data_IF_067152415187
#
_entry.id   IF_067152415187
#
_cell.length_a   1.000
_cell.length_b   1.000
_cell.length_c   1.000
_cell.angle_alpha   90.00
_cell.angle_beta   90.00
_cell.angle_gamma   90.00
#
_symmetry.space_group_name_H-M   'P 1'
#
loop_
_entity.id
_entity.type
_entity.pdbx_description
1 polymer ?
#
# COMPACT_ATOMS: atom_id res chain seq x y z
N UNK A 1 -15.97 11.38 -36.61
CA UNK A 1 -16.58 11.07 -34.98
C UNK A 1 -15.51 10.61 -34.05
N UNK A 2 -14.80 11.34 -33.21
CA UNK A 2 -13.95 10.59 -32.37
C UNK A 2 -14.61 10.70 -30.83
N UNK A 3 -14.67 9.00 -30.50
CA UNK A 3 -15.65 8.75 -29.23
C UNK A 3 -14.51 7.54 -28.46
N UNK A 4 -13.67 8.42 -27.47
CA UNK A 4 -13.18 7.75 -26.42
C UNK A 4 -12.87 6.30 -26.38
N UNK A 5 -11.45 6.61 -26.74
CA UNK A 5 -10.86 5.30 -26.41
C UNK A 5 -10.92 5.77 -24.32
N UNK A 6 -11.36 4.70 -23.78
CA UNK A 6 -11.34 4.14 -22.09
C UNK A 6 -10.33 3.64 -22.18
N UNK A 7 -8.86 4.62 -22.28
CA UNK A 7 -7.87 4.39 -21.33
C UNK A 7 -8.86 4.44 -19.99
N UNK A 8 -9.17 3.25 -19.48
CA UNK A 8 -8.59 2.77 -17.70
C UNK A 8 -7.49 3.34 -17.43
N UNK A 9 -7.67 4.65 -17.30
CA UNK A 9 -6.45 4.81 -16.33
C UNK A 9 -6.76 4.35 -15.08
N UNK A 10 -5.77 3.38 -14.48
CA UNK A 10 -5.52 2.91 -13.70
C UNK A 10 -5.44 4.33 -12.59
N UNK A 11 -5.99 5.24 -12.17
CA UNK A 11 -5.59 6.36 -11.30
C UNK A 11 -4.42 5.78 -10.37
N UNK A 12 -3.44 5.93 -10.72
CA UNK A 12 -2.30 6.03 -9.48
C UNK A 12 -2.81 7.13 -8.30
N UNK A 13 -3.95 7.05 -8.14
CA UNK A 13 -4.51 7.52 -6.91
C UNK A 13 -3.83 7.29 -5.97
N UNK A 14 -3.06 8.72 -5.64
CA UNK A 14 -2.12 8.46 -4.12
C UNK A 14 -2.85 8.51 -2.72
N UNK A 15 -3.15 7.45 -2.33
CA UNK A 15 -3.75 7.41 -1.41
C UNK A 15 -2.82 7.19 0.34
N UNK A 16 -3.39 8.10 1.19
CA UNK A 16 -2.92 7.70 2.60
C UNK A 16 -1.99 6.16 2.77
N UNK A 17 -1.01 6.33 3.40
CA UNK A 17 -0.83 4.60 3.62
C UNK A 17 -1.04 4.45 4.51
N UNK A 18 -1.64 5.53 5.87
CA UNK A 18 -2.66 5.37 6.79
C UNK A 18 -3.96 4.83 6.67
N UNK A 19 -4.53 5.60 5.51
CA UNK A 19 -5.71 4.77 5.15
C UNK A 19 -5.82 2.90 4.44
N UNK A 20 -4.92 2.93 3.74
CA UNK A 20 -4.72 1.86 3.22
C UNK A 20 -4.06 0.46 4.36
N UNK A 21 -3.36 1.05 5.53
CA UNK A 21 -2.86 0.84 6.65
C UNK A 21 -4.69 0.32 7.67
N UNK A 22 -5.23 1.28 7.50
CA UNK A 22 -6.90 0.63 8.02
C UNK A 22 -7.76 0.19 7.64
N UNK A 23 -7.59 -0.33 6.23
CA UNK A 23 -8.24 -0.85 5.67
C UNK A 23 -7.49 -2.24 5.42
N UNK A 24 -6.65 -2.51 6.23
CA UNK A 24 -5.78 -3.96 6.64
C UNK A 24 -6.33 -4.46 7.71
N UNK A 25 -6.95 -5.52 8.12
CA UNK A 25 -7.39 -5.82 9.40
C UNK A 25 -6.23 -6.46 10.39
N UNK A 26 -5.28 -5.64 10.34
CA UNK A 26 -3.85 -6.20 10.81
C UNK A 26 -4.08 -5.74 12.58
N UNK A 27 -3.20 -6.34 13.06
CA UNK A 27 -2.92 -5.74 14.55
C UNK A 27 -2.16 -4.46 14.69
N UNK A 28 -2.00 -3.28 15.73
CA UNK A 28 -1.34 -2.18 15.65
C UNK A 28 0.09 -2.36 15.88
N UNK A 29 0.83 -3.50 16.27
CA UNK A 29 2.32 -3.89 16.41
C UNK A 29 2.65 -3.70 14.85
N UNK A 30 1.71 -4.27 14.09
CA UNK A 30 1.69 -4.66 12.70
C UNK A 30 2.44 -3.52 11.72
N UNK A 31 1.07 -2.92 12.11
CA UNK A 31 0.95 -1.37 11.42
C UNK A 31 2.26 -1.00 11.67
N UNK A 32 2.83 -0.51 12.92
CA UNK A 32 3.66 0.16 13.33
C UNK A 32 4.63 -0.40 12.62
N UNK A 33 5.11 -1.90 12.49
CA UNK A 33 6.27 -2.73 12.00
C UNK A 33 6.41 -2.67 10.40
N UNK A 34 5.13 -2.63 9.61
CA UNK A 34 5.16 -2.53 8.47
C UNK A 34 5.54 -1.01 7.90
N UNK A 35 5.49 0.56 8.82
CA UNK A 35 5.64 1.63 8.69
C UNK A 35 6.86 1.38 8.39
N UNK A 36 7.52 0.97 10.01
CA UNK A 36 9.04 0.76 10.07
C UNK A 36 9.82 0.37 8.82
N UNK A 37 9.62 -0.90 8.84
CA UNK A 37 9.79 -1.41 7.31
C UNK A 37 10.03 -0.82 6.46
N UNK A 38 8.84 -0.28 5.44
CA UNK A 38 8.92 0.48 4.33
C UNK A 38 9.76 2.09 4.28
N UNK A 39 10.37 2.24 5.43
CA UNK A 39 10.34 3.32 6.09
C UNK A 39 9.30 4.75 5.80
N UNK A 40 8.40 4.24 6.26
CA UNK A 40 7.10 5.28 5.72
C UNK A 40 7.23 6.20 7.14
N UNK A 41 6.78 7.33 6.87
CA UNK A 41 6.88 8.26 7.37
C UNK A 41 4.98 8.75 7.71
N UNK A 42 4.54 8.67 9.00
CA UNK A 42 2.95 9.61 8.86
C UNK A 42 2.60 10.45 8.24
N UNK A 43 1.67 10.53 7.34
CA UNK A 43 0.74 10.84 6.11
C UNK A 43 1.46 10.65 4.70
N UNK A 44 1.95 9.90 4.69
CA UNK A 44 2.99 9.64 2.84
C UNK A 44 2.00 8.87 2.71
N UNK A 45 1.70 9.70 1.12
CA UNK A 45 0.76 9.18 0.14
C UNK A 45 1.70 7.97 -1.15
N UNK A 46 0.90 7.18 -1.34
CA UNK A 46 1.89 5.80 -1.90
C UNK A 46 0.09 5.43 -3.36
N UNK A 47 0.54 4.73 -4.07
CA UNK A 47 -0.14 3.88 -5.19
C UNK A 47 -0.46 2.65 -4.48
N UNK A 48 -1.89 2.40 -5.16
CA UNK A 48 -2.15 0.70 -4.49
C UNK A 48 -1.06 0.04 -4.82
N UNK A 49 -0.57 -0.45 -5.73
CA UNK A 49 0.58 -0.56 -6.73
C UNK A 49 1.83 -1.05 -5.29
N UNK A 50 1.92 -0.15 -5.52
CA UNK A 50 3.45 0.35 -4.37
C UNK A 50 3.27 -0.07 -2.90
N UNK A 51 2.11 -0.02 -2.41
CA UNK A 51 1.21 -0.29 -1.18
C UNK A 51 1.49 -1.85 -1.05
N UNK A 52 0.83 -2.52 -1.81
CA UNK A 52 0.90 -3.97 -2.07
C UNK A 52 2.77 -4.84 -2.06
N UNK A 53 2.76 -3.82 -2.72
CA UNK A 53 4.56 -4.42 -3.12
C UNK A 53 5.33 -4.26 -2.28
N UNK A 54 5.30 -3.24 -1.33
CA UNK A 54 6.15 -2.78 0.14
C UNK A 54 5.23 -3.65 1.08
N UNK A 55 3.60 -4.04 0.92
CA UNK A 55 3.34 -5.15 1.75
C UNK A 55 4.13 -6.76 1.87
N UNK A 56 3.82 -6.97 0.92
CA UNK A 56 4.22 -8.14 -0.26
C UNK A 56 6.03 -9.04 0.36
N UNK A 57 6.39 -7.20 0.38
CA UNK A 57 7.70 -7.69 0.56
C UNK A 57 7.92 -7.73 2.49
N UNK A 58 7.19 -6.85 3.00
CA UNK A 58 7.22 -6.93 4.53
C UNK A 58 7.00 -8.37 5.04
N UNK A 59 5.71 -8.38 4.51
CA UNK A 59 5.20 -10.52 4.68
C UNK A 59 6.01 -11.22 4.14
N UNK A 60 7.20 -11.29 2.87
CA UNK A 60 8.27 -12.18 2.43
C UNK A 60 9.15 -12.28 3.99
N UNK A 61 9.55 -10.85 3.80
CA UNK A 61 10.63 -10.61 5.30
C UNK A 61 10.44 -10.79 6.74
N UNK A 62 9.03 -10.85 6.50
CA UNK A 62 8.71 -10.74 8.94
C UNK A 62 7.70 -11.96 8.57
N UNK A 63 7.32 -12.09 7.44
CA UNK A 63 6.12 -12.81 7.76
C UNK A 63 6.39 -14.99 7.63
N UNK A 64 7.56 -14.81 7.41
CA UNK A 64 8.26 -16.18 6.86
C UNK A 64 8.01 -16.99 8.24
N UNK A 65 7.05 -16.86 9.12
CA UNK A 65 6.65 -18.14 9.94
C UNK A 65 5.89 -19.02 9.48
N UNK A 66 6.22 -19.82 8.40
CA UNK A 66 6.00 -21.53 8.14
C UNK A 66 7.50 -22.11 8.31
#
# INVERSE_FOLDING_TARGET
MAEEKKQVQEKDELILVDELIKSLDIPDWQKAAFLQAAGWKKGKSVTKKQFDLAYQNFIKKYGGTK
#
